data_IF_935744956523
#
_entry.id   IF_935744956523
#
_cell.length_a   1.000
_cell.length_b   1.000
_cell.length_c   1.000
_cell.angle_alpha   90.00
_cell.angle_beta   90.00
_cell.angle_gamma   90.00
#
_symmetry.space_group_name_H-M   'P 1'
#
loop_
_entity.id
_entity.type
_entity.pdbx_description
1 polymer ?
#
# COMPACT_ATOMS: atom_id res chain seq x y z
N UNK A 1 -9.46 21.28 -11.23
CA UNK A 1 -9.67 19.96 -11.81
C UNK A 1 -10.56 20.53 -13.59
N UNK A 2 -9.68 20.39 -14.42
CA UNK A 2 -9.90 20.48 -15.80
C UNK A 2 -10.68 18.88 -16.24
N UNK A 3 -11.53 19.22 -17.02
CA UNK A 3 -12.57 17.94 -17.77
C UNK A 3 -11.90 18.86 -19.25
N UNK A 4 -11.30 17.79 -20.00
CA UNK A 4 -10.93 17.51 -21.42
C UNK A 4 -11.79 16.74 -22.04
N UNK A 5 -12.33 17.69 -23.24
CA UNK A 5 -13.44 17.08 -24.08
C UNK A 5 -12.40 15.80 -24.96
N UNK A 6 -12.44 14.86 -24.54
CA UNK A 6 -11.91 13.19 -25.44
C UNK A 6 -13.17 12.81 -25.99
N UNK A 7 -14.52 13.33 -26.11
CA UNK A 7 -16.10 12.84 -27.12
C UNK A 7 -15.30 12.12 -28.18
N UNK A 8 -14.50 12.59 -29.09
CA UNK A 8 -14.18 11.70 -30.56
C UNK A 8 -13.29 10.92 -29.86
N UNK A 9 -12.51 10.85 -29.17
CA UNK A 9 -11.32 9.39 -28.83
C UNK A 9 -12.42 8.33 -28.34
N UNK A 10 -13.33 8.91 -27.33
CA UNK A 10 -14.14 7.65 -26.73
C UNK A 10 -14.88 7.15 -28.33
N UNK A 11 -15.44 7.85 -28.87
CA UNK A 11 -16.70 7.28 -30.33
C UNK A 11 -15.77 6.16 -31.30
N UNK A 12 -14.40 7.22 -31.50
CA UNK A 12 -13.62 6.15 -31.95
C UNK A 12 -13.08 4.99 -31.46
N UNK A 13 -12.80 5.19 -30.20
CA UNK A 13 -12.20 3.40 -29.06
C UNK A 13 -13.89 2.56 -29.40
N UNK A 14 -15.21 3.23 -29.03
CA UNK A 14 -16.68 2.68 -29.40
C UNK A 14 -16.63 2.07 -30.77
N UNK A 15 -16.32 2.68 -31.69
CA UNK A 15 -16.78 2.24 -33.49
C UNK A 15 -15.16 1.19 -33.81
N UNK A 16 -14.19 1.31 -33.55
CA UNK A 16 -13.12 0.16 -33.88
C UNK A 16 -13.61 -1.17 -33.85
N UNK A 17 -13.41 -1.51 -35.41
CA UNK A 17 -13.27 -2.70 -35.76
C UNK A 17 -12.44 -3.59 -35.26
N UNK A 18 -11.52 -3.61 -35.05
CA UNK A 18 -10.17 -4.14 -35.56
C UNK A 18 -9.87 -4.27 -33.67
N UNK A 19 -10.52 -3.96 -32.22
CA UNK A 19 -10.33 -3.88 -31.16
C UNK A 19 -11.61 -4.89 -30.73
N UNK A 20 -11.10 -5.68 -29.76
CA UNK A 20 -11.80 -6.75 -28.85
C UNK A 20 -12.91 -5.63 -28.13
N UNK A 21 -13.88 -6.40 -27.53
CA UNK A 21 -14.42 -5.88 -26.38
C UNK A 21 -13.81 -5.58 -25.21
N UNK A 22 -12.70 -6.58 -24.64
CA UNK A 22 -11.74 -6.19 -23.56
C UNK A 22 -10.51 -5.09 -23.94
N UNK A 23 -10.04 -4.81 -25.33
CA UNK A 23 -9.30 -3.90 -25.48
C UNK A 23 -9.93 -2.34 -25.38
N UNK A 24 -11.80 -2.82 -25.95
CA UNK A 24 -12.54 -1.23 -25.83
C UNK A 24 -12.46 -0.80 -24.35
N UNK A 25 -12.78 -1.64 -23.41
CA UNK A 25 -12.84 -1.39 -22.11
C UNK A 25 -11.36 -0.90 -21.48
N UNK A 26 -10.53 -1.50 -21.59
CA UNK A 26 -8.76 -1.40 -21.58
C UNK A 26 -8.90 0.53 -21.74
N UNK A 27 -8.74 0.49 -23.26
CA UNK A 27 -8.74 2.05 -24.08
C UNK A 27 -9.67 3.26 -23.41
N UNK A 28 -11.13 2.45 -23.41
CA UNK A 28 -12.10 3.89 -22.69
C UNK A 28 -11.72 4.18 -21.42
N UNK A 29 -10.85 3.17 -20.27
CA UNK A 29 -10.79 3.34 -18.79
C UNK A 29 -9.04 4.49 -19.36
N UNK A 30 -8.54 4.11 -19.91
CA UNK A 30 -7.35 5.24 -20.52
C UNK A 30 -7.47 6.28 -20.60
N UNK A 31 -8.71 6.81 -22.00
CA UNK A 31 -9.07 8.00 -21.80
C UNK A 31 -9.89 8.39 -20.98
N UNK A 32 -10.60 7.63 -20.23
CA UNK A 32 -11.27 8.42 -18.95
C UNK A 32 -10.28 8.85 -18.12
N UNK A 33 -9.31 8.14 -17.83
CA UNK A 33 -8.18 8.82 -16.92
C UNK A 33 -7.62 9.76 -17.34
N UNK A 34 -7.63 10.04 -18.72
CA UNK A 34 -6.61 10.98 -19.64
C UNK A 34 -7.62 12.02 -19.60
N UNK A 35 -8.56 12.14 -19.44
CA UNK A 35 -9.73 13.25 -19.87
C UNK A 35 -9.89 14.56 -18.51
N UNK A 36 -9.33 13.87 -17.32
CA UNK A 36 -9.14 14.56 -16.55
C UNK A 36 -7.74 15.24 -15.94
N UNK A 37 -7.62 16.73 -16.10
CA UNK A 37 -6.30 17.41 -15.47
C UNK A 37 -6.19 17.57 -14.05
N UNK A 38 -5.79 16.80 -13.30
CA UNK A 38 -5.66 16.40 -12.34
C UNK A 38 -5.68 17.60 -11.25
N UNK A 39 -4.38 17.76 -11.07
CA UNK A 39 -3.64 19.11 -10.26
C UNK A 39 -2.98 20.02 -11.28
N UNK A 40 -3.45 21.54 -11.11
CA UNK A 40 -2.86 22.48 -11.53
C UNK A 40 -1.23 22.76 -10.84
N UNK A 41 -0.59 22.49 -11.61
CA UNK A 41 1.22 21.82 -11.47
C UNK A 41 1.54 23.21 -11.42
N UNK A 42 2.65 23.83 -10.67
CA UNK A 42 3.67 25.11 -10.75
C UNK A 42 3.89 24.95 -11.92
N UNK A 43 4.71 26.26 -12.46
CA UNK A 43 5.19 26.47 -14.27
C UNK A 43 6.71 25.67 -13.94
N UNK A 44 7.20 25.29 -12.76
CA UNK A 44 8.41 25.40 -12.44
C UNK A 44 8.44 23.55 -12.85
N UNK A 45 7.15 23.00 -12.23
CA UNK A 45 7.06 21.60 -12.63
C UNK A 45 7.14 21.09 -13.89
N UNK A 46 6.52 22.05 -14.67
CA UNK A 46 6.38 22.03 -16.45
C UNK A 46 7.32 21.78 -16.93
N UNK A 47 7.96 22.92 -16.56
CA UNK A 47 9.47 22.64 -17.01
C UNK A 47 10.67 21.51 -17.15
N UNK A 48 10.38 21.03 -15.77
CA UNK A 48 11.26 19.53 -15.64
C UNK A 48 10.92 18.57 -15.89
N UNK A 49 9.42 18.48 -16.08
CA UNK A 49 8.78 17.16 -16.64
C UNK A 49 9.12 17.67 -18.25
N UNK A 50 8.86 18.54 -19.04
CA UNK A 50 8.91 18.83 -20.59
C UNK A 50 10.90 18.84 -20.86
N UNK A 51 11.92 18.72 -19.80
CA UNK A 51 13.12 18.85 -20.29
C UNK A 51 13.42 17.37 -19.51
N UNK A 52 12.63 16.78 -18.75
CA UNK A 52 12.79 15.22 -18.60
C UNK A 52 13.98 15.30 -17.52
N UNK A 53 13.70 16.28 -16.89
CA UNK A 53 14.22 16.39 -14.92
C UNK A 53 13.24 15.59 -14.18
N UNK A 54 11.96 15.65 -14.33
CA UNK A 54 11.48 15.07 -13.62
C UNK A 54 10.56 14.04 -14.62
N UNK A 55 10.19 12.80 -14.30
CA UNK A 55 8.89 11.92 -14.74
C UNK A 55 8.45 11.33 -13.92
N UNK A 56 6.94 10.85 -14.53
CA UNK A 56 6.17 10.12 -13.82
C UNK A 56 6.38 8.37 -13.72
N UNK A 57 6.47 7.68 -12.48
CA UNK A 57 6.67 6.33 -12.78
C UNK A 57 5.57 5.60 -13.65
N UNK A 58 4.18 5.77 -13.22
CA UNK A 58 2.98 5.88 -13.26
C UNK A 58 2.23 4.61 -12.41
N UNK A 59 2.51 4.76 -11.81
CA UNK A 59 2.23 4.06 -10.59
C UNK A 59 0.76 4.48 -9.75
N UNK A 60 0.18 5.04 -10.27
CA UNK A 60 -0.91 6.16 -9.58
C UNK A 60 -1.50 7.22 -10.44
N UNK A 61 -2.57 7.55 -10.21
CA UNK A 61 -3.04 9.29 -11.06
C UNK A 61 -4.12 9.37 -10.09
N UNK A 62 -3.17 10.64 -9.46
CA UNK A 62 -3.99 11.41 -8.83
C UNK A 62 -4.83 12.50 -8.77
N UNK A 63 -6.27 13.23 -8.56
CA UNK A 63 -6.25 12.26 -8.07
C UNK A 63 -7.54 11.51 -7.35
N UNK A 64 -7.90 10.49 -8.56
CA UNK A 64 -8.76 9.91 -8.91
C UNK A 64 -8.14 8.54 -8.77
N UNK A 65 -7.12 8.20 -8.73
CA UNK A 65 -6.57 6.79 -8.34
C UNK A 65 -5.52 6.42 -7.53
N UNK A 66 -5.31 6.88 -6.41
CA UNK A 66 -3.82 7.16 -6.22
C UNK A 66 -2.97 5.47 -5.96
N UNK A 67 -1.63 5.61 -5.66
CA UNK A 67 -1.14 4.55 -5.94
C UNK A 67 -1.48 3.53 -4.94
N UNK A 68 -1.71 3.83 -3.38
CA UNK A 68 -2.30 3.06 -2.66
C UNK A 68 -3.02 3.68 -1.41
N UNK A 69 -3.86 3.12 -0.16
CA UNK A 69 -4.33 4.05 0.69
C UNK A 69 -4.32 2.39 1.48
N UNK A 70 -4.04 4.00 3.49
CA UNK A 70 -3.59 2.55 4.19
C UNK A 70 -4.90 3.42 5.34
N UNK A 71 -6.12 2.79 4.99
CA UNK A 71 -7.29 2.58 5.67
C UNK A 71 -7.17 2.26 7.37
N UNK A 72 -7.67 2.63 7.80
CA UNK A 72 -8.09 2.21 9.33
C UNK A 72 -8.96 0.92 9.21
N UNK A 73 -8.21 -0.53 9.52
CA UNK A 73 -9.06 -1.58 9.13
C UNK A 73 -9.31 -2.23 10.32
N UNK A 74 -9.08 -1.58 11.85
CA UNK A 74 -9.43 -1.58 12.71
C UNK A 74 -10.80 -0.81 13.21
N UNK A 75 -10.90 0.48 12.92
CA UNK A 75 -11.50 0.92 12.73
C UNK A 75 -13.15 0.52 11.89
N UNK A 76 -12.84 -0.12 10.56
CA UNK A 76 -13.59 -0.92 9.94
C UNK A 76 -14.34 -2.01 10.65
N UNK A 77 -13.49 -2.87 10.93
CA UNK A 77 -13.63 -3.87 11.24
C UNK A 77 -15.08 -4.16 13.28
N UNK A 78 -14.65 -3.17 13.73
CA UNK A 78 -15.52 -2.67 14.99
C UNK A 78 -17.02 -1.78 14.31
N UNK A 79 -17.11 -1.04 13.04
CA UNK A 79 -17.79 -0.44 12.33
C UNK A 79 -18.92 -0.79 11.36
N UNK A 80 -18.45 -1.86 11.10
CA UNK A 80 -18.75 -2.72 9.13
C UNK A 80 -18.34 -1.77 8.12
N UNK A 81 -19.35 -2.43 7.27
CA UNK A 81 -19.58 -0.96 6.00
C UNK A 81 -20.85 -0.99 5.53
N UNK A 82 -21.22 0.10 5.77
CA UNK A 82 -22.88 0.10 5.28
C UNK A 82 -22.34 -0.39 3.23
N UNK A 83 -21.48 0.16 2.46
CA UNK A 83 -21.20 0.49 1.16
C UNK A 83 -21.06 -1.68 0.68
N UNK A 84 -20.57 -1.91 1.72
CA UNK A 84 -20.27 -3.14 1.17
C UNK A 84 -21.19 -4.50 2.15
N UNK A 85 -21.74 -3.96 2.79
CA UNK A 85 -23.35 -4.33 3.45
C UNK A 85 -22.38 -5.38 4.59
N UNK A 86 -21.16 -5.32 5.24
CA UNK A 86 -20.94 -5.73 6.00
C UNK A 86 -21.20 -5.71 7.70
N UNK A 87 -21.36 -6.15 8.56
CA UNK A 87 -21.64 -6.47 9.86
C UNK A 87 -20.17 -5.88 10.52
N UNK A 88 -20.29 -5.36 11.50
CA UNK A 88 -19.02 -5.06 12.72
C UNK A 88 -18.64 -6.34 12.95
N UNK A 89 -17.45 -7.23 12.78
CA UNK A 89 -17.20 -8.01 13.41
C UNK A 89 -17.56 -8.63 14.99
N UNK A 90 -17.64 -10.31 15.34
CA UNK A 90 -17.90 -10.16 16.81
C UNK A 90 -17.26 -11.67 16.66
N UNK A 91 -16.83 -11.91 15.68
CA UNK A 91 -15.89 -13.21 15.99
C UNK A 91 -14.52 -13.16 15.05
N UNK A 92 -13.70 -13.98 15.15
CA UNK A 92 -12.25 -13.96 14.34
C UNK A 92 -12.64 -14.76 12.96
N UNK A 93 -13.59 -15.40 12.63
CA UNK A 93 -14.49 -15.61 11.28
C UNK A 93 -15.16 -14.43 10.82
N UNK A 94 -15.50 -13.96 11.60
CA UNK A 94 -16.13 -12.29 10.62
C UNK A 94 -15.20 -11.33 10.66
N UNK A 95 -14.20 -11.19 12.05
CA UNK A 95 -12.62 -10.29 11.34
C UNK A 95 -12.08 -10.79 10.46
N UNK A 96 -11.67 -11.80 9.99
CA UNK A 96 -11.10 -12.60 8.37
C UNK A 96 -11.89 -12.54 7.33
N UNK A 97 -13.36 -13.02 7.48
CA UNK A 97 -14.17 -13.09 6.12
C UNK A 97 -14.43 -11.14 5.74
N UNK A 98 -14.55 -10.30 6.71
CA UNK A 98 -14.58 -8.89 6.48
C UNK A 98 -13.19 -8.35 6.16
N UNK A 99 -12.16 -8.45 6.44
CA UNK A 99 -11.04 -8.04 5.83
C UNK A 99 -10.16 -8.89 4.35
N UNK A 100 -11.24 -10.22 4.39
CA UNK A 100 -11.04 -10.77 2.85
C UNK A 100 -11.54 -9.72 1.91
N UNK A 101 -12.88 -9.68 2.23
CA UNK A 101 -13.73 -8.80 1.37
C UNK A 101 -13.24 -7.19 0.86
N UNK A 102 -12.69 -6.71 1.85
CA UNK A 102 -12.08 -5.66 1.75
C UNK A 102 -10.64 -5.81 0.91
N UNK A 103 -9.82 -6.73 1.21
CA UNK A 103 -8.24 -6.77 0.29
C UNK A 103 -8.77 -7.07 -1.12
N UNK A 104 -10.06 -7.85 -1.43
CA UNK A 104 -10.69 -8.15 -2.55
C UNK A 104 -10.65 -6.97 -3.39
N UNK A 105 -11.67 -6.13 -2.93
CA UNK A 105 -12.13 -4.55 -3.59
C UNK A 105 -10.79 -3.72 -3.37
N UNK A 106 -9.65 -3.36 -2.64
CA UNK A 106 -9.23 -2.46 -2.69
C UNK A 106 -8.58 -2.30 -3.87
N UNK A 107 -7.72 -3.36 -4.68
CA UNK A 107 -6.85 -2.84 -5.78
C UNK A 107 -7.94 -2.21 -6.71
N UNK A 108 -9.44 -2.35 -6.72
CA UNK A 108 -10.39 -1.75 -7.95
C UNK A 108 -10.34 0.15 -7.49
N UNK A 109 -9.75 0.32 -6.86
CA UNK A 109 -9.65 1.94 -6.49
C UNK A 109 -7.80 2.71 -6.07
N UNK A 110 -7.06 1.58 -6.28
CA UNK A 110 -5.82 2.03 -5.98
C UNK A 110 -5.09 1.43 -7.48
N UNK A 111 -3.54 1.90 -7.87
CA UNK A 111 -3.22 1.07 -8.43
C UNK A 111 -2.13 -0.31 -8.17
N UNK A 112 -1.77 -0.37 -7.21
CA UNK A 112 -1.15 -1.69 -6.79
C UNK A 112 -1.33 -2.21 -5.09
N UNK A 113 -0.43 -1.70 -4.43
CA UNK A 113 -0.26 -1.95 -3.43
C UNK A 113 -1.06 -2.07 -2.56
N UNK A 114 -1.27 -3.26 -1.38
CA UNK A 114 -2.66 -3.63 -0.32
C UNK A 114 -1.71 -3.48 0.57
N UNK A 115 -2.57 -2.31 1.37
CA UNK A 115 -1.90 -2.55 2.89
C UNK A 115 -3.30 -3.23 4.02
N UNK A 116 -2.82 -4.18 4.45
CA UNK A 116 -3.70 -5.42 5.00
C UNK A 116 -3.94 -4.96 6.73
N UNK A 117 -3.16 -3.91 7.06
CA UNK A 117 -3.40 -3.19 8.30
C UNK A 117 -2.28 -4.01 9.18
N UNK A 118 -2.37 -3.53 10.55
CA UNK A 118 -1.70 -4.41 11.53
C UNK A 118 -2.86 -4.91 12.02
N UNK A 119 -2.12 -6.55 11.79
CA UNK A 119 -2.40 -7.87 11.24
C UNK A 119 -2.95 -8.17 12.74
N UNK A 120 -2.06 -8.29 13.89
CA UNK A 120 -1.93 -8.77 15.48
C UNK A 120 -2.64 -8.12 16.25
N UNK A 121 -2.67 -6.19 16.27
CA UNK A 121 -3.66 -5.82 17.22
C UNK A 121 -5.23 -5.98 16.60
N UNK A 122 -4.95 -6.09 15.42
CA UNK A 122 -6.67 -5.72 14.73
C UNK A 122 -7.61 -7.17 15.52
N UNK A 123 -6.67 -8.20 14.89
CA UNK A 123 -7.10 -10.06 14.82
C UNK A 123 -7.04 -10.48 16.28
N UNK A 124 -6.21 -9.58 17.61
CA UNK A 124 -5.88 -10.58 18.75
C UNK A 124 -7.54 -9.97 19.33
N UNK A 125 -8.29 -8.98 19.77
CA UNK A 125 -9.37 -9.06 20.30
C UNK A 125 -10.75 -10.18 20.13
N UNK A 126 -10.06 -10.79 18.98
CA UNK A 126 -11.16 -11.91 18.00
C UNK A 126 -10.76 -13.16 18.83
N UNK A 127 -9.57 -13.37 19.72
CA UNK A 127 -9.13 -14.87 20.14
C UNK A 127 -9.38 -15.67 21.10
N UNK A 128 -10.22 -14.95 21.96
CA UNK A 128 -10.76 -15.35 22.76
C UNK A 128 -11.69 -16.38 22.61
N UNK A 129 -11.42 -17.42 23.25
CA UNK A 129 -12.54 -18.62 23.25
C UNK A 129 -12.20 -19.60 22.24
N UNK A 130 -10.73 -19.42 21.75
CA UNK A 130 -10.16 -20.30 20.48
C UNK A 130 -9.38 -21.02 20.95
N UNK A 131 -8.64 -21.97 20.93
CA UNK A 131 -7.40 -22.57 21.25
C UNK A 131 -6.50 -22.27 19.79
N UNK A 132 -4.80 -21.91 20.27
CA UNK A 132 -4.04 -21.92 18.96
C UNK A 132 -4.12 -22.80 18.07
N UNK A 133 -4.00 -23.92 18.02
CA UNK A 133 -4.42 -24.40 16.84
C UNK A 133 -5.96 -24.30 15.78
N UNK A 134 -6.90 -23.78 16.65
CA UNK A 134 -7.68 -23.21 15.95
C UNK A 134 -8.03 -22.02 14.95
N UNK A 135 -7.19 -21.36 15.77
CA UNK A 135 -6.92 -19.75 15.43
C UNK A 135 -5.80 -20.19 14.59
N UNK A 136 -4.47 -21.12 14.03
CA UNK A 136 -3.84 -20.94 13.48
C UNK A 136 -4.66 -21.47 12.22
N UNK A 137 -5.48 -22.74 12.51
CA UNK A 137 -5.99 -23.40 11.11
C UNK A 137 -7.35 -22.27 10.72
N UNK A 138 -7.31 -20.90 11.27
CA UNK A 138 -8.63 -19.89 10.50
C UNK A 138 -7.15 -19.07 9.59
N UNK A 139 -6.00 -18.83 10.50
CA UNK A 139 -4.85 -17.80 9.80
C UNK A 139 -4.00 -18.55 8.53
N UNK A 140 -4.36 -19.47 8.66
CA UNK A 140 -3.70 -20.46 7.25
C UNK A 140 -4.24 -20.62 6.06
N UNK A 141 -5.53 -20.64 6.68
CA UNK A 141 -6.59 -20.32 5.40
C UNK A 141 -6.69 -18.79 4.92
N UNK A 142 -6.63 -17.37 5.80
CA UNK A 142 -6.67 -16.46 5.33
C UNK A 142 -5.45 -15.85 4.42
N UNK A 143 -4.37 -16.24 5.29
CA UNK A 143 -2.96 -15.98 4.18
C UNK A 143 -2.47 -16.98 3.02
N UNK A 144 -3.20 -17.69 2.65
CA UNK A 144 -3.26 -18.55 2.06
C UNK A 144 -4.18 -17.96 0.94
N UNK A 145 -5.02 -17.89 0.94
CA UNK A 145 -5.90 -16.81 0.53
C UNK A 145 -5.58 -15.27 -0.35
N UNK A 146 -5.00 -14.52 0.70
CA UNK A 146 -4.44 -13.77 0.12
C UNK A 146 -3.16 -13.87 -0.76
N UNK A 147 -2.20 -14.74 -0.17
CA UNK A 147 -1.28 -15.09 -1.57
C UNK A 147 -1.65 -15.41 -2.81
N UNK A 148 -2.52 -15.92 -2.70
CA UNK A 148 -2.82 -16.82 -4.27
C UNK A 148 -4.06 -16.27 -4.96
N UNK A 149 -4.62 -15.14 -4.60
CA UNK A 149 -5.96 -14.04 -4.95
C UNK A 149 -5.73 -12.48 -5.11
N UNK A 150 -4.98 -12.42 -4.46
CA UNK A 150 -4.78 -10.53 -4.37
C UNK A 150 -3.18 -10.55 -5.71
N UNK A 151 -3.47 -9.57 -7.08
CA UNK A 151 -3.11 -10.18 -7.94
C UNK A 151 -1.61 -8.68 -7.47
N UNK A 152 -0.99 -9.01 -6.09
CA UNK A 152 -0.05 -7.60 -6.48
C UNK A 152 0.92 -8.27 -4.85
N UNK A 153 2.37 -8.38 -5.36
CA UNK A 153 3.56 -8.34 -4.65
C UNK A 153 3.70 -7.41 -3.85
N UNK A 154 2.84 -6.67 -3.62
CA UNK A 154 3.34 -5.65 -2.70
C UNK A 154 1.54 -5.61 -1.51
N UNK A 155 1.39 -6.41 -1.52
CA UNK A 155 0.50 -6.75 -0.26
C UNK A 155 1.18 -6.64 0.91
N UNK A 156 1.07 -6.03 2.07
CA UNK A 156 1.58 -5.35 3.52
C UNK A 156 0.55 -5.30 4.17
N UNK A 157 1.39 -6.17 5.51
CA UNK A 157 0.92 -5.90 7.05
C UNK A 157 2.23 -5.61 7.76
N UNK A 158 1.80 -5.29 9.10
CA UNK A 158 2.34 -4.94 10.38
C UNK A 158 2.04 -5.80 11.48
N UNK A 159 2.68 -6.10 12.36
CA UNK A 159 3.27 -6.48 13.24
C UNK A 159 3.71 -5.79 14.62
N UNK A 160 3.44 -5.66 15.63
CA UNK A 160 3.76 -5.52 17.15
C UNK A 160 3.66 -3.88 16.88
N UNK A 161 4.73 -2.71 18.08
CA UNK A 161 6.14 -3.47 18.55
C UNK A 161 5.47 -4.25 20.02
N UNK A 162 4.60 -4.15 20.47
CA UNK A 162 4.12 -4.95 21.45
C UNK A 162 3.83 -6.51 21.00
N UNK A 163 4.08 -7.66 22.04
CA UNK A 163 3.90 -8.97 21.63
C UNK A 163 2.00 -9.05 21.84
N UNK A 164 1.40 -9.83 20.83
CA UNK A 164 0.03 -10.03 20.81
C UNK A 164 0.19 -11.95 20.81
N UNK A 165 -0.84 -12.27 21.44
CA UNK A 165 -0.89 -13.52 20.58
C UNK A 165 -1.22 -13.76 19.28
N UNK A 166 -2.26 -12.99 18.48
CA UNK A 166 -2.47 -13.13 17.56
C UNK A 166 -1.39 -13.11 16.31
N UNK A 167 0.12 -11.79 16.90
CA UNK A 167 1.12 -11.45 16.01
C UNK A 167 2.27 -12.91 16.33
N UNK A 168 2.26 -14.03 17.40
CA UNK A 168 2.93 -14.65 17.37
C UNK A 168 2.59 -15.93 16.93
N UNK A 169 1.41 -16.00 16.50
CA UNK A 169 0.77 -17.47 16.28
C UNK A 169 0.84 -16.68 14.77
N UNK A 170 0.85 -15.59 14.07
CA UNK A 170 0.92 -15.57 12.69
C UNK A 170 2.58 -15.64 12.03
N UNK A 171 3.18 -15.07 13.07
CA UNK A 171 4.47 -15.72 12.27
C UNK A 171 4.98 -17.27 12.59
N UNK A 172 4.80 -18.17 13.70
CA UNK A 172 4.00 -19.27 13.82
C UNK A 172 3.68 -20.03 12.33
N UNK A 173 2.50 -19.51 11.93
CA UNK A 173 1.80 -19.91 10.48
C UNK A 173 2.93 -19.07 9.20
N UNK A 174 3.44 -18.26 9.41
CA UNK A 174 4.06 -17.67 8.07
C UNK A 174 5.43 -18.76 8.15
N UNK A 175 6.19 -19.23 9.02
CA UNK A 175 6.97 -20.01 9.26
C UNK A 175 6.91 -21.73 8.20
N UNK A 176 5.01 -22.06 8.24
CA UNK A 176 4.85 -23.16 8.17
C UNK A 176 4.66 -22.93 6.51
N UNK A 177 3.93 -21.61 6.22
CA UNK A 177 3.67 -21.40 4.65
C UNK A 177 4.62 -21.06 3.81
N UNK A 178 5.55 -19.94 4.16
CA UNK A 178 6.23 -19.21 3.59
C UNK A 178 5.92 -18.85 2.35
N UNK A 179 5.08 -17.59 2.30
CA UNK A 179 3.66 -17.73 1.46
C UNK A 179 4.83 -15.85 1.17
N UNK A 180 4.44 -15.55 -0.41
CA UNK A 180 5.17 -14.14 -0.68
C UNK A 180 4.56 -13.38 -0.49
N UNK A 181 3.13 -13.28 -0.07
CA UNK A 181 2.17 -12.01 0.64
C UNK A 181 1.12 -12.56 1.93
N UNK A 182 1.05 -11.64 2.49
CA UNK A 182 1.38 -10.36 2.87
C UNK A 182 3.01 -10.12 3.27
N UNK A 183 3.64 -9.32 2.89
CA UNK A 183 4.93 -8.93 3.48
C UNK A 183 4.64 -8.30 4.91
N UNK A 184 5.22 -8.89 5.90
CA UNK A 184 4.91 -8.87 6.80
C UNK A 184 6.20 -7.57 7.47
N UNK A 185 6.21 -6.66 8.39
CA UNK A 185 6.88 -5.47 8.74
C UNK A 185 6.48 -5.42 10.20
N UNK A 186 7.45 -6.34 11.15
CA UNK A 186 7.46 -5.86 12.98
C UNK A 186 8.21 -4.71 12.86
N UNK A 187 6.99 -3.79 13.91
CA UNK A 187 7.66 -2.54 14.00
C UNK A 187 8.32 -2.94 15.27
N UNK A 188 9.48 -3.20 15.54
CA UNK A 188 10.16 -3.14 16.48
C UNK A 188 11.46 -1.84 16.95
N UNK A 189 10.47 -1.57 18.20
CA UNK A 189 11.63 -1.19 20.09
C UNK A 189 12.13 -1.98 20.59
N UNK A 190 13.18 -1.95 21.06
CA UNK A 190 13.89 -2.92 22.15
C UNK A 190 13.58 -2.61 23.90
N UNK A 191 12.66 -1.10 23.42
CA UNK A 191 12.06 -1.11 24.98
C UNK A 191 10.56 -1.42 25.32
N UNK A 192 9.70 -1.84 24.26
CA UNK A 192 8.56 -2.02 24.04
C UNK A 192 8.71 -3.33 23.67
N UNK A 193 9.64 -3.96 22.74
CA UNK A 193 9.20 -5.12 21.88
C UNK A 193 9.92 -6.40 23.02
N UNK A 194 9.21 -7.58 23.57
CA UNK A 194 9.89 -8.15 24.23
C UNK A 194 11.21 -9.07 23.43
N UNK A 195 11.92 -9.61 24.16
CA UNK A 195 13.28 -10.09 23.21
C UNK A 195 13.09 -11.72 22.93
N UNK A 196 12.10 -12.22 23.27
CA UNK A 196 11.42 -13.94 22.57
C UNK A 196 10.56 -13.78 21.65
N UNK A 197 9.38 -12.46 21.72
CA UNK A 197 9.03 -12.32 20.43
C UNK A 197 9.87 -11.55 19.13
N UNK A 198 11.10 -10.61 19.78
CA UNK A 198 12.41 -10.43 18.86
C UNK A 198 12.79 -10.86 18.77
N UNK A 199 13.07 -12.71 19.07
CA UNK A 199 13.73 -13.76 18.48
C UNK A 199 12.89 -14.42 17.61
N UNK A 200 11.71 -14.70 17.96
CA UNK A 200 10.50 -15.39 16.81
C UNK A 200 10.27 -14.64 15.57
N UNK A 201 10.56 -13.56 15.41
CA UNK A 201 10.61 -12.51 14.82
C UNK A 201 11.43 -12.96 13.81
N UNK A 202 13.20 -12.62 14.41
CA UNK A 202 14.02 -13.27 13.75
C UNK A 202 14.31 -14.77 13.17
N UNK A 203 14.03 -15.13 13.67
CA UNK A 203 13.86 -17.22 13.39
C UNK A 203 12.82 -17.27 12.31
N UNK A 204 11.79 -16.83 11.97
CA UNK A 204 10.51 -16.54 10.75
C UNK A 204 10.88 -16.41 9.70
N UNK A 205 11.87 -14.65 9.73
CA UNK A 205 12.66 -14.48 8.83
C UNK A 205 13.59 -15.08 8.11
N UNK A 206 14.44 -15.63 8.69
CA UNK A 206 15.57 -16.78 8.82
C UNK A 206 15.09 -18.22 7.50
N UNK A 207 13.71 -18.44 8.21
CA UNK A 207 13.07 -19.65 7.52
C UNK A 207 12.53 -19.06 6.36
N UNK A 208 12.02 -17.98 5.93
CA UNK A 208 10.73 -17.37 4.94
C UNK A 208 11.09 -16.46 4.41
N UNK A 209 12.16 -15.39 4.72
CA UNK A 209 12.68 -14.16 5.02
C UNK A 209 11.05 -13.08 4.98
N UNK A 210 10.74 -13.64 6.13
CA UNK A 210 9.56 -12.97 6.59
C UNK A 210 9.19 -12.77 7.93
N UNK A 211 9.30 -11.65 8.90
CA UNK A 211 8.78 -10.32 8.42
C UNK A 211 10.31 -9.85 8.02
N UNK A 212 10.11 -8.54 7.37
CA UNK A 212 11.12 -7.18 7.78
C UNK A 212 10.90 -6.85 8.95
N UNK A 213 11.86 -5.31 8.91
CA UNK A 213 12.06 -4.57 10.41
C UNK A 213 12.09 -3.53 10.23
N UNK A 214 11.33 -2.59 10.80
CA UNK A 214 10.93 -1.47 10.73
C UNK A 214 11.22 -0.83 12.15
N UNK A 215 12.42 0.25 12.03
CA UNK A 215 12.70 0.93 13.91
C UNK A 215 11.35 2.00 14.22
N UNK A 216 10.77 1.37 15.25
CA UNK A 216 9.41 2.03 15.62
C UNK A 216 9.39 3.49 16.39
N UNK A 217 10.73 3.76 17.11
CA UNK A 217 10.55 4.29 17.83
C UNK A 217 11.11 5.71 17.39
N UNK A 218 11.63 5.53 16.36
CA UNK A 218 12.34 6.64 14.89
C UNK A 218 10.88 7.12 14.25
N UNK A 219 10.09 6.05 14.29
CA UNK A 219 8.98 6.54 13.55
C UNK A 219 8.04 6.92 13.82
N UNK A 220 7.73 7.01 15.26
CA UNK A 220 6.51 7.32 16.10
C UNK A 220 7.41 8.78 16.62
N UNK A 221 8.74 9.04 16.46
CA UNK A 221 9.07 10.21 16.79
C UNK A 221 8.84 11.25 15.54
N UNK A 222 8.64 10.66 14.21
CA UNK A 222 8.83 11.59 13.00
C UNK A 222 7.06 11.36 12.56
N UNK A 223 6.33 10.57 12.85
CA UNK A 223 4.48 10.39 12.66
C UNK A 223 4.46 10.34 14.19
N UNK A 224 3.74 11.55 14.55
CA UNK A 224 2.98 11.50 15.77
C UNK A 224 1.24 10.49 15.82
N UNK A 225 1.01 9.86 16.28
CA UNK A 225 0.35 8.87 16.37
C UNK A 225 0.15 7.72 15.47
N UNK A 226 -0.98 6.91 14.94
CA UNK A 226 -0.40 5.72 14.28
C UNK A 226 -0.04 5.73 13.01
N UNK A 227 0.95 5.00 12.20
CA UNK A 227 1.18 5.01 11.14
C UNK A 227 1.46 3.56 10.67
N UNK A 228 1.70 3.47 9.27
CA UNK A 228 1.71 2.36 8.45
C UNK A 228 3.69 2.21 7.89
N UNK A 229 3.43 1.05 7.89
CA UNK A 229 4.94 0.66 6.89
C UNK A 229 4.24 -0.05 5.26
N UNK A 230 4.78 0.16 4.90
CA UNK A 230 4.12 -0.26 3.22
C UNK A 230 4.80 -0.48 2.15
N UNK A 231 4.64 -0.74 0.96
CA UNK A 231 5.44 -1.00 -0.16
C UNK A 231 6.98 -1.03 0.23
N UNK A 232 7.84 -0.25 -0.34
CA UNK A 232 9.03 -0.75 -0.09
C UNK A 232 9.64 0.08 0.89
N UNK A 233 8.71 -0.12 2.11
CA UNK A 233 9.35 0.36 3.46
C UNK A 233 9.00 1.60 3.62
N UNK A 234 8.28 2.16 2.97
CA UNK A 234 7.54 3.75 3.16
C UNK A 234 6.64 3.72 4.05
N UNK A 235 6.76 4.77 5.10
CA UNK A 235 6.36 5.07 6.05
C UNK A 235 4.99 6.10 5.94
N UNK A 236 3.69 5.90 6.53
CA UNK A 236 2.61 6.78 6.14
C UNK A 236 1.65 6.84 7.26
N UNK A 237 0.89 7.77 7.01
CA UNK A 237 -0.03 7.75 8.74
C UNK A 237 -1.31 7.26 8.35
N UNK A 238 -1.79 6.51 9.12
CA UNK A 238 -3.02 5.89 9.22
C UNK A 238 -4.09 6.98 8.53
N UNK A 239 -4.52 6.11 7.98
CA UNK A 239 -5.62 7.76 6.76
C UNK A 239 -5.05 8.04 6.28
N UNK A 240 -4.11 7.82 5.80
CA UNK A 240 -3.03 8.62 4.71
C UNK A 240 -3.06 7.27 3.26
N UNK A 241 -2.15 7.85 2.38
CA UNK A 241 -1.98 7.08 1.65
C UNK A 241 -0.89 7.50 0.62
N UNK A 242 -0.41 7.41 -0.83
CA UNK A 242 0.18 7.73 -1.58
C UNK A 242 -0.21 8.12 -3.10
N UNK A 243 -0.72 9.04 -3.48
CA UNK A 243 -0.98 9.85 -4.93
C UNK A 243 -0.53 9.17 -6.05
N UNK A 244 0.74 9.60 -6.23
CA UNK A 244 1.81 8.74 -7.33
C UNK A 244 3.09 9.00 -6.72
N UNK A 245 3.89 8.74 -7.88
CA UNK A 245 5.83 7.79 -6.97
C UNK A 245 6.16 8.76 -8.98
N UNK A 246 6.70 10.01 -8.30
CA UNK A 246 7.54 10.68 -9.31
C UNK A 246 9.06 10.24 -9.11
N UNK A 247 9.98 10.35 -10.25
CA UNK A 247 11.14 10.30 -9.44
C UNK A 247 12.07 11.67 -10.47
N UNK A 248 12.93 11.57 -9.94
CA UNK A 248 14.05 12.73 -10.12
C UNK A 248 15.07 12.33 -11.02
N UNK A 249 15.31 12.89 -12.31
CA UNK A 249 16.12 12.20 -12.93
C UNK A 249 17.48 12.91 -13.14
N UNK A 250 18.31 12.15 -12.10
CA UNK A 250 19.96 13.09 -11.47
C UNK A 250 20.69 13.59 -12.79
N UNK A 251 20.86 12.40 -13.75
CA UNK A 251 21.95 13.11 -14.87
C UNK A 251 21.10 14.01 -15.84
N UNK A 252 19.46 14.35 -15.92
CA UNK A 252 19.02 15.12 -17.00
C UNK A 252 18.95 16.65 -16.02
N UNK A 253 18.78 16.43 -15.11
CA UNK A 253 18.84 17.57 -14.37
C UNK A 253 20.50 17.97 -14.02
N UNK A 254 21.33 17.46 -14.03
CA UNK A 254 23.25 17.72 -13.89
C UNK A 254 23.07 18.37 -15.43
N UNK A 255 22.77 17.94 -16.39
CA UNK A 255 23.02 18.43 -17.76
C UNK A 255 22.14 19.70 -17.97
N UNK A 256 21.20 20.38 -17.17
CA UNK A 256 20.86 21.63 -17.09
C UNK A 256 21.40 22.25 -16.40
N UNK A 257 22.41 22.22 -15.34
CA UNK A 257 23.43 23.23 -14.60
C UNK A 257 24.90 22.97 -15.61
N UNK A 258 24.98 24.24 -15.05
CA UNK A 258 26.36 24.87 -15.78
C UNK A 258 27.68 24.78 -14.85
N UNK A 259 27.31 24.19 -13.82
CA UNK A 259 28.54 23.77 -13.23
C UNK A 259 27.79 22.95 -10.86
N UNK A 260 28.87 21.99 -10.82
CA UNK A 260 28.77 21.67 -9.75
C UNK A 260 27.27 22.43 -8.79
N UNK A 261 27.95 23.71 -7.93
CA UNK A 261 27.26 24.73 -7.07
C UNK A 261 26.08 25.21 -7.91
N UNK A 262 26.08 25.18 -9.61
CA UNK A 262 24.65 25.75 -9.90
C UNK A 262 23.88 24.50 -9.97
N UNK A 263 24.15 23.25 -9.59
CA UNK A 263 23.20 21.65 -9.99
C UNK A 263 22.37 22.03 -8.00
N UNK A 264 23.71 22.13 -7.25
CA UNK A 264 23.39 22.09 -5.67
C UNK A 264 22.42 22.93 -5.07
N UNK A 265 22.84 24.50 -5.50
CA UNK A 265 22.34 25.41 -4.98
C UNK A 265 21.05 25.71 -5.93
N UNK A 266 20.55 25.77 -7.23
CA UNK A 266 19.80 26.51 -7.73
C UNK A 266 18.90 24.66 -8.54
N UNK A 267 19.42 24.09 -9.43
CA UNK A 267 18.64 22.85 -9.64
C UNK A 267 17.61 22.11 -9.16
N UNK A 268 18.76 21.00 -8.37
CA UNK A 268 18.46 20.26 -7.62
C UNK A 268 16.89 20.85 -6.79
N UNK A 269 17.20 22.21 -5.63
CA UNK A 269 16.17 22.97 -4.99
C UNK A 269 15.21 22.71 -5.61
N UNK A 270 15.16 23.77 -7.22
CA UNK A 270 13.87 23.82 -7.52
C UNK A 270 13.06 22.91 -8.05
N UNK A 271 13.59 21.77 -8.48
CA UNK A 271 13.24 20.10 -8.54
C UNK A 271 12.49 19.53 -7.71
N UNK A 272 12.94 19.13 -6.42
CA UNK A 272 12.51 18.86 -5.35
C UNK A 272 11.34 19.70 -4.69
N UNK A 273 11.43 21.19 -5.07
CA UNK A 273 10.17 21.96 -5.07
C UNK A 273 9.10 22.65 -5.72
N UNK A 274 9.17 21.75 -7.00
CA UNK A 274 8.65 21.71 -8.09
C UNK A 274 6.94 20.12 -7.79
#
# INVERSE_FOLDING_TARGET
MRIIDNTQEFYDICTASNLTYKQKLLHLAQAAENSIDPIERPKEADYFFEHGGIDYMCEGNAPYRPRYICPDYGKFLAQGSEFLRLKPAETLDDALWNLTMVYDNVPSVTSRPVYVGQLDRMLDPFLDGYSDEEVKARLRRFLNYIDRTVASGYCHANIGPEETRAGRLLMEVEQELANAVPNFTLKYDPAITPDDFARLAVKTTLTCANPAFANDRIHRETYPGDYTVVSCYNVLPMDGGAYCLDRLLFPRLADMASSVDGFMDNILPSATGA
#
